data_IF_869945489395
#
_entry.id   IF_869945489395
#
_cell.length_a   1.000
_cell.length_b   1.000
_cell.length_c   1.000
_cell.angle_alpha   90.00
_cell.angle_beta   90.00
_cell.angle_gamma   90.00
#
_symmetry.space_group_name_H-M   'P 1'
#
loop_
_entity.id
_entity.type
_entity.pdbx_description
1 polymer ?
#
# COMPACT_ATOMS: atom_id res chain seq x y z
N UNK A 1 12.02 0.95 17.98
CA UNK A 1 11.00 1.17 17.17
C UNK A 1 11.28 0.23 16.41
N UNK A 2 10.74 -0.99 15.80
CA UNK A 2 10.81 -1.87 15.05
C UNK A 2 10.02 -2.07 13.79
N UNK A 3 10.10 -1.09 12.89
CA UNK A 3 9.10 -1.50 12.08
C UNK A 3 9.62 -2.74 11.16
N UNK A 4 7.96 -3.62 10.74
CA UNK A 4 7.96 -5.05 10.18
C UNK A 4 7.03 -4.27 8.75
N UNK A 5 7.19 -5.39 8.06
CA UNK A 5 6.26 -5.62 6.69
C UNK A 5 5.02 -6.10 6.90
N UNK A 6 3.89 -6.67 6.33
CA UNK A 6 2.75 -7.26 5.99
C UNK A 6 2.89 -7.09 4.47
N UNK A 7 2.60 -8.35 4.24
CA UNK A 7 2.08 -8.42 2.81
C UNK A 7 1.01 -8.96 2.45
N UNK A 8 0.09 -8.38 1.49
CA UNK A 8 -0.75 -8.64 1.22
C UNK A 8 -1.16 -8.91 -0.33
N UNK A 9 -1.55 -10.19 -0.68
CA UNK A 9 -1.79 -10.70 -2.18
C UNK A 9 -2.86 -10.52 -2.85
N UNK A 10 -3.01 -9.65 -3.75
CA UNK A 10 -4.75 -9.34 -4.12
C UNK A 10 -5.50 -10.74 -4.46
N UNK A 11 -4.57 -11.77 -4.58
CA UNK A 11 -5.65 -13.10 -4.92
C UNK A 11 -6.30 -13.18 -3.70
N UNK A 12 -6.17 -12.76 -2.44
CA UNK A 12 -7.36 -12.79 -1.57
C UNK A 12 -8.39 -12.03 -1.50
N UNK A 13 -8.72 -10.96 -2.18
CA UNK A 13 -9.74 -10.07 -2.50
C UNK A 13 -10.52 -10.52 -3.87
N UNK A 14 -9.89 -10.91 -5.06
CA UNK A 14 -10.22 -11.49 -6.28
C UNK A 14 -9.13 -12.38 -6.53
N UNK A 15 -9.67 -13.93 -6.32
CA UNK A 15 -8.88 -15.39 -6.45
C UNK A 15 -8.43 -15.09 -7.99
N UNK A 16 -8.96 -14.97 -8.94
CA UNK A 16 -8.77 -14.74 -10.55
C UNK A 16 -7.69 -13.58 -10.81
N UNK A 17 -7.37 -12.88 -9.79
CA UNK A 17 -6.16 -11.67 -10.10
C UNK A 17 -4.98 -12.15 -10.13
N UNK A 18 -4.77 -11.76 -11.54
CA UNK A 18 -3.17 -12.40 -11.75
C UNK A 18 -2.72 -11.31 -13.31
N UNK A 19 -1.43 -11.06 -12.54
CA UNK A 19 -0.49 -10.41 -13.07
C UNK A 19 -0.33 -9.91 -14.75
N UNK A 20 0.04 -11.59 -15.35
CA UNK A 20 0.08 -11.87 -16.39
C UNK A 20 -0.92 -11.17 -17.50
N UNK A 21 -2.39 -11.38 -17.06
CA UNK A 21 -2.99 -10.37 -18.05
C UNK A 21 -3.45 -8.96 -17.76
N UNK A 22 -2.81 -8.50 -16.92
CA UNK A 22 -2.27 -6.77 -17.38
C UNK A 22 -1.14 -6.59 -17.95
N UNK A 23 -0.55 -7.46 -17.90
CA UNK A 23 0.72 -7.29 -19.02
C UNK A 23 0.50 -6.87 -20.28
N UNK A 24 -0.83 -7.34 -20.97
CA UNK A 24 -1.31 -7.37 -22.24
C UNK A 24 -2.33 -6.64 -22.36
N UNK A 25 -2.44 -5.90 -23.76
CA UNK A 25 -3.45 -5.80 -24.27
C UNK A 25 -4.95 -6.28 -24.09
N UNK A 26 -5.30 -6.18 -22.79
CA UNK A 26 -6.45 -7.51 -22.56
C UNK A 26 -7.81 -6.89 -22.10
N UNK A 27 -8.62 -7.02 -22.79
CA UNK A 27 -9.68 -6.31 -23.01
C UNK A 27 -10.95 -7.23 -22.07
N UNK A 28 -10.37 -8.21 -21.61
CA UNK A 28 -10.76 -9.87 -21.30
C UNK A 28 -11.78 -8.82 -20.04
N UNK A 29 -12.97 -9.44 -20.48
CA UNK A 29 -13.62 -8.37 -19.45
C UNK A 29 -13.77 -9.14 -17.70
N UNK A 30 -13.28 -10.45 -17.56
CA UNK A 30 -12.99 -11.18 -16.32
C UNK A 30 -11.76 -10.45 -15.83
N UNK A 31 -10.78 -10.41 -16.46
CA UNK A 31 -9.27 -9.07 -15.49
C UNK A 31 -9.84 -8.50 -15.14
N UNK A 32 -10.60 -7.10 -15.99
CA UNK A 32 -11.36 -6.16 -15.88
C UNK A 32 -11.85 -5.80 -14.79
N UNK A 33 -12.78 -7.11 -14.72
CA UNK A 33 -13.83 -6.96 -13.23
C UNK A 33 -13.16 -6.93 -11.97
N UNK A 34 -12.20 -8.38 -11.91
CA UNK A 34 -10.95 -8.43 -10.96
C UNK A 34 -10.26 -6.96 -10.29
N UNK A 35 -9.95 -6.41 -11.53
CA UNK A 35 -8.78 -5.52 -11.26
C UNK A 35 -9.87 -4.30 -10.20
N UNK A 36 -10.88 -4.17 -11.43
CA UNK A 36 -11.93 -3.16 -10.36
C UNK A 36 -12.29 -3.42 -8.87
N UNK A 37 -12.40 -4.67 -8.82
CA UNK A 37 -13.05 -5.28 -7.90
C UNK A 37 -11.86 -4.97 -6.50
N UNK A 38 -10.79 -5.68 -6.66
CA UNK A 38 -9.13 -5.07 -6.03
C UNK A 38 -9.13 -3.53 -6.10
N UNK A 39 -9.36 -2.63 -6.76
CA UNK A 39 -9.60 -1.40 -6.55
C UNK A 39 -10.31 -0.90 -5.75
N UNK A 40 -11.56 -1.69 -5.74
CA UNK A 40 -12.97 -0.85 -4.82
C UNK A 40 -12.66 -0.94 -3.81
N UNK A 41 -11.73 -2.65 -3.29
CA UNK A 41 -11.45 -3.34 -2.26
C UNK A 41 -10.71 -2.14 -1.77
N UNK A 42 -9.66 -1.77 -2.34
CA UNK A 42 -8.55 -1.20 -1.64
C UNK A 42 -8.95 0.25 -1.30
N UNK A 43 -9.73 0.63 -1.96
CA UNK A 43 -10.24 2.82 -1.57
C UNK A 43 -11.28 2.40 -0.31
N UNK A 44 -12.51 1.49 0.08
CA UNK A 44 -12.76 1.30 1.40
C UNK A 44 -12.21 1.10 2.09
N UNK A 45 -10.99 0.21 2.13
CA UNK A 45 -9.53 -0.40 3.12
C UNK A 45 -9.14 1.01 3.62
N UNK A 46 -8.93 1.98 2.62
CA UNK A 46 -8.10 3.45 2.93
C UNK A 46 -9.08 4.27 3.66
N UNK A 47 -10.12 4.20 3.01
CA UNK A 47 -10.56 5.44 3.49
C UNK A 47 -11.43 4.87 5.27
N UNK A 48 -11.49 3.68 5.00
CA UNK A 48 -11.81 3.16 6.29
C UNK A 48 -10.68 3.20 7.71
N UNK A 49 -9.63 3.16 7.05
CA UNK A 49 -8.18 3.56 7.81
C UNK A 49 -8.07 5.26 8.01
N UNK A 50 -8.24 5.69 7.22
CA UNK A 50 -8.02 7.33 7.82
C UNK A 50 -9.43 7.79 8.51
N UNK A 51 -10.60 7.44 8.51
CA UNK A 51 -11.85 7.69 9.43
C UNK A 51 -11.31 7.07 10.68
N UNK A 52 -10.60 5.86 11.15
CA UNK A 52 -10.08 5.81 11.87
C UNK A 52 -8.73 6.40 13.15
N UNK A 53 -7.99 6.67 12.17
CA UNK A 53 -7.02 6.82 12.63
C UNK A 53 -6.89 8.53 12.46
N UNK A 54 -7.75 9.20 12.08
CA UNK A 54 -7.79 10.82 11.36
C UNK A 54 -6.36 10.97 10.96
N UNK A 55 -5.74 9.90 9.56
CA UNK A 55 -4.94 10.20 8.58
C UNK A 55 -4.99 10.86 7.80
N UNK A 56 -4.24 11.60 7.23
CA UNK A 56 -4.30 11.65 5.82
C UNK A 56 -3.08 10.76 5.00
N UNK A 57 -3.07 10.92 3.39
CA UNK A 57 -2.32 10.47 2.72
C UNK A 57 -1.48 10.67 2.08
N UNK A 58 -0.25 10.45 1.97
CA UNK A 58 0.60 11.80 0.90
C UNK A 58 1.89 10.72 0.78
N UNK A 59 1.54 10.84 -0.70
CA UNK A 59 2.95 10.50 -1.64
C UNK A 59 4.64 10.62 -1.20
N UNK A 60 5.01 9.53 -1.26
CA UNK A 60 6.64 10.02 -1.28
C UNK A 60 7.47 10.08 -2.48
N UNK A 61 7.82 10.97 -2.66
CA UNK A 61 8.51 11.01 -4.01
C UNK A 61 9.87 10.06 -3.82
N UNK A 62 10.37 8.90 -4.41
CA UNK A 62 11.62 8.35 -4.17
C UNK A 62 12.98 8.61 -4.72
N UNK A 63 12.57 9.81 -5.81
CA UNK A 63 13.77 10.65 -6.39
C UNK A 63 14.33 11.90 -5.82
N UNK A 64 13.09 12.26 -5.44
CA UNK A 64 13.08 13.68 -4.75
C UNK A 64 12.13 13.87 -3.31
N UNK A 65 13.29 13.37 -2.35
CA UNK A 65 12.13 12.56 -0.72
C UNK A 65 11.74 13.59 0.03
N UNK A 66 11.89 14.71 -0.23
CA UNK A 66 12.02 15.65 0.75
C UNK A 66 10.29 16.45 1.27
N UNK A 67 9.53 16.06 0.56
CA UNK A 67 8.57 16.50 0.45
C UNK A 67 7.56 15.87 0.13
N UNK A 68 6.56 15.16 1.17
CA UNK A 68 5.66 14.33 1.24
C UNK A 68 4.66 15.64 0.44
N UNK A 69 3.68 15.21 -0.85
CA UNK A 69 2.65 15.59 -1.10
C UNK A 69 1.65 15.06 -0.87
N UNK A 70 0.18 15.53 -0.11
CA UNK A 70 -0.74 15.24 0.07
C UNK A 70 -1.18 14.70 -0.89
N UNK A 71 -2.13 13.39 -1.25
CA UNK A 71 -2.88 13.22 -1.78
C UNK A 71 -4.72 12.86 -1.31
N UNK A 72 -5.65 13.97 -2.29
CA UNK A 72 -7.09 14.33 -1.77
C UNK A 72 -7.76 12.89 -2.33
N UNK A 73 -7.61 12.21 -3.32
CA UNK A 73 -8.14 11.19 -3.28
C UNK A 73 -7.52 9.84 -2.98
N UNK A 74 -8.81 9.21 -2.45
CA UNK A 74 -7.79 7.91 -2.24
C UNK A 74 -7.97 6.54 -3.46
N UNK A 75 -6.97 6.82 -4.47
CA UNK A 75 -6.56 6.17 -5.69
C UNK A 75 -5.39 5.53 -5.86
N UNK A 76 -5.50 4.44 -5.27
CA UNK A 76 -4.08 3.19 -4.63
C UNK A 76 -3.88 2.91 -6.26
N UNK A 77 -3.17 3.59 -7.32
CA UNK A 77 -2.95 2.62 -8.82
C UNK A 77 -1.72 1.47 -8.33
N UNK A 78 -1.80 0.35 -8.67
CA UNK A 78 -0.93 -0.16 -8.27
C UNK A 78 -0.62 -0.96 -9.78
N UNK A 79 -1.18 -0.45 -10.50
CA UNK A 79 -0.67 -0.70 -12.34
C UNK A 79 -1.40 0.28 -12.70
N UNK A 80 -0.41 0.63 -13.42
CA UNK A 80 -0.15 1.89 -14.75
C UNK A 80 -1.49 1.17 -15.64
N UNK A 81 -2.65 2.17 -16.37
CA UNK A 81 -3.21 1.33 -17.44
C UNK A 81 -2.30 1.28 -18.64
N UNK A 82 -1.32 2.35 -18.92
CA UNK A 82 0.16 2.08 -19.64
C UNK A 82 0.93 0.96 -19.85
N UNK A 83 0.88 0.37 -18.69
CA UNK A 83 1.49 -1.01 -18.97
C UNK A 83 2.76 -1.08 -18.49
N UNK A 84 2.93 -0.23 -17.50
CA UNK A 84 4.36 0.16 -16.88
C UNK A 84 3.93 0.28 -15.60
N UNK A 85 4.52 -0.95 -14.83
CA UNK A 85 4.61 -1.13 -13.19
C UNK A 85 5.57 -0.21 -12.34
N UNK A 86 4.60 0.84 -11.83
CA UNK A 86 6.07 1.86 -11.43
C UNK A 86 5.23 1.55 -10.01
N UNK A 87 6.93 1.46 -8.70
CA UNK A 87 6.63 0.75 -7.58
C UNK A 87 5.88 2.48 -7.30
N UNK A 88 5.30 2.56 -6.23
CA UNK A 88 4.28 3.61 -5.41
C UNK A 88 4.80 3.46 -4.11
N UNK A 89 5.26 4.19 -3.40
CA UNK A 89 5.39 4.51 -2.11
C UNK A 89 4.18 5.54 -1.71
N UNK A 90 3.45 5.64 -0.85
CA UNK A 90 2.73 6.41 0.27
C UNK A 90 2.47 6.02 1.58
N UNK A 91 2.56 7.39 2.27
CA UNK A 91 2.72 7.50 3.70
C UNK A 91 1.10 7.91 4.39
N UNK A 92 1.08 7.41 4.88
CA UNK A 92 -0.56 7.35 5.84
C UNK A 92 -0.42 7.86 7.25
N UNK A 93 -0.29 9.04 7.49
CA UNK A 93 0.11 9.77 9.04
C UNK A 93 -0.67 11.25 8.95
N UNK A 94 -0.66 11.54 10.29
CA UNK A 94 -1.76 13.16 10.72
C UNK A 94 -1.30 14.09 9.87
N UNK A 95 0.23 14.09 9.89
CA UNK A 95 0.93 15.02 9.63
C UNK A 95 2.01 15.04 8.35
N UNK A 96 2.05 16.03 7.72
CA UNK A 96 3.30 16.06 6.41
C UNK A 96 4.43 15.94 7.53
N UNK A 97 5.01 15.35 7.49
CA UNK A 97 7.10 15.21 7.80
C UNK A 97 7.60 14.69 6.62
N UNK A 98 8.37 15.66 6.22
CA UNK A 98 9.58 15.45 5.69
C UNK A 98 10.57 14.01 5.53
N UNK A 99 10.65 12.75 5.10
CA UNK A 99 11.74 11.85 4.84
C UNK A 99 12.22 11.84 4.05
N UNK A 100 13.42 11.53 4.58
CA UNK A 100 14.37 11.10 3.06
C UNK A 100 14.96 9.55 3.11
N UNK A 101 13.77 9.62 1.96
CA UNK A 101 13.83 7.88 1.36
C UNK A 101 12.94 6.87 2.68
N UNK A 102 13.04 5.70 2.11
CA UNK A 102 12.19 4.39 3.40
C UNK A 102 13.40 4.31 4.81
N UNK A 103 14.59 4.70 4.43
CA UNK A 103 15.42 4.42 5.68
C UNK A 103 15.07 5.28 6.41
N UNK A 104 14.89 6.54 6.15
CA UNK A 104 14.87 7.42 6.90
C UNK A 104 13.66 7.38 7.95
N UNK A 105 12.20 7.19 7.30
CA UNK A 105 11.21 6.85 7.81
C UNK A 105 10.78 5.92 8.82
N UNK A 106 11.96 4.62 8.41
CA UNK A 106 12.08 3.52 9.39
C UNK A 106 12.22 3.82 10.55
N UNK A 107 13.10 4.83 10.27
CA UNK A 107 13.84 5.10 11.93
C UNK A 107 13.18 6.25 12.98
N UNK A 108 12.64 7.25 12.04
CA UNK A 108 12.01 8.58 12.39
C UNK A 108 10.29 8.47 12.56
N UNK A 109 9.97 8.30 11.60
CA UNK A 109 8.48 7.89 11.78
C UNK A 109 7.51 7.20 13.05
N UNK A 110 6.70 8.20 13.48
CA UNK A 110 5.72 7.74 14.75
C UNK A 110 4.47 7.33 14.54
N UNK A 111 3.41 6.78 14.55
CA UNK A 111 2.05 6.26 13.96
C UNK A 111 1.72 6.85 12.67
N UNK A 112 3.06 5.88 11.92
CA UNK A 112 2.70 5.88 10.60
C UNK A 112 2.61 4.86 9.78
N UNK A 113 1.70 4.73 8.78
CA UNK A 113 2.05 3.36 7.76
C UNK A 113 2.76 3.50 6.39
N UNK A 114 3.48 3.11 6.14
CA UNK A 114 4.03 3.26 4.32
C UNK A 114 3.62 2.14 3.62
N UNK A 115 2.96 2.64 2.63
CA UNK A 115 1.72 1.40 1.61
C UNK A 115 2.77 1.42 0.20
N UNK A 116 3.50 0.50 0.18
CA UNK A 116 4.05 0.14 -0.96
C UNK A 116 3.78 -1.35 -2.05
N UNK A 117 3.44 -0.87 -3.21
CA UNK A 117 3.31 -2.04 -4.40
C UNK A 117 3.94 -3.05 -4.54
N UNK A 118 4.18 -4.11 -4.55
CA UNK A 118 5.20 -4.87 -5.36
C UNK A 118 5.48 -4.72 -6.76
N UNK A 119 6.60 -5.16 -7.24
CA UNK A 119 6.98 -4.71 -8.11
C UNK A 119 6.60 -5.84 -9.68
N UNK A 120 5.93 -6.47 -9.20
CA UNK A 120 4.80 -7.36 -10.18
C UNK A 120 3.52 -6.87 -9.79
N UNK A 121 2.81 -5.85 -8.80
CA UNK A 121 1.69 -5.60 -9.03
C UNK A 121 0.72 -6.83 -8.58
N UNK A 122 1.31 -7.41 -7.82
CA UNK A 122 0.54 -8.69 -7.68
C UNK A 122 -0.04 -8.57 -6.02
N UNK A 123 0.57 -7.57 -5.64
CA UNK A 123 0.15 -7.24 -4.24
C UNK A 123 0.65 -6.01 -3.48
N UNK A 124 0.61 -5.40 -2.30
CA UNK A 124 0.94 -4.40 -1.89
C UNK A 124 1.98 -4.77 -0.19
N UNK A 125 2.73 -4.15 0.03
CA UNK A 125 3.61 -4.08 1.20
C UNK A 125 2.88 -3.30 2.82
N UNK A 126 2.31 -3.37 3.94
CA UNK A 126 2.03 -2.45 4.54
C UNK A 126 3.47 -2.33 6.05
N UNK A 127 4.01 -1.19 6.21
CA UNK A 127 5.07 -1.27 6.92
C UNK A 127 4.54 -0.52 8.51
N UNK A 128 5.08 -0.57 9.11
CA UNK A 128 4.25 -0.30 10.13
C UNK A 128 5.26 -0.38 11.23
N UNK A 129 5.46 -0.48 12.41
CA UNK A 129 5.94 -0.15 13.97
C UNK A 129 5.00 -1.13 14.67
N UNK A 130 5.98 -2.37 14.89
CA UNK A 130 5.98 -3.67 15.72
C UNK A 130 5.00 -3.62 16.85
N UNK A 131 3.86 -4.34 17.01
CA UNK A 131 2.96 -4.38 17.95
C UNK A 131 2.44 -2.78 18.36
N UNK A 132 2.55 -1.65 17.40
CA UNK A 132 1.66 -0.59 17.66
C UNK A 132 0.07 -0.57 17.20
N UNK A 133 -0.99 0.36 17.60
CA UNK A 133 -2.42 0.23 17.38
C UNK A 133 -2.62 0.05 15.77
N UNK A 134 -1.87 0.77 14.68
CA UNK A 134 -2.19 0.58 13.23
C UNK A 134 -1.33 -1.14 13.58
N UNK A 135 -1.21 -1.58 13.74
CA UNK A 135 -0.32 -2.95 13.59
C UNK A 135 -1.44 -3.98 13.96
N UNK A 136 -1.88 -3.73 15.09
CA UNK A 136 -3.01 -4.44 15.68
C UNK A 136 -4.33 -4.26 14.94
N UNK A 137 -4.61 -3.12 14.88
CA UNK A 137 -5.52 -2.79 13.53
C UNK A 137 -5.90 -3.57 12.36
N UNK A 138 -4.52 -3.48 11.87
CA UNK A 138 -4.20 -4.21 10.15
C UNK A 138 -4.72 -5.70 10.14
N UNK A 139 -3.64 -6.46 11.70
CA UNK A 139 -4.51 -7.58 11.54
C UNK A 139 -5.42 -8.12 12.24
N UNK A 140 -6.39 -6.99 12.32
CA UNK A 140 -7.90 -7.26 12.81
C UNK A 140 -8.69 -7.63 11.81
N UNK A 141 -8.37 -6.14 10.82
CA UNK A 141 -9.31 -5.84 9.58
C UNK A 141 -8.82 -6.76 8.58
N UNK A 142 -7.93 -7.45 8.83
CA UNK A 142 -7.39 -8.25 7.39
C UNK A 142 -7.31 -9.63 8.10
N UNK A 143 -7.72 -9.97 9.05
CA UNK A 143 -7.36 -11.51 9.61
C UNK A 143 -8.30 -12.44 8.63
N UNK A 144 -8.75 -12.27 7.35
CA UNK A 144 -9.28 -13.03 6.21
C UNK A 144 -8.61 -13.50 5.31
N UNK A 145 -7.68 -12.53 5.73
CA UNK A 145 -6.62 -12.49 4.39
C UNK A 145 -5.26 -13.43 5.16
N UNK A 146 -4.69 -14.04 4.16
CA UNK A 146 -2.98 -14.45 4.40
C UNK A 146 -2.12 -13.37 4.28
N UNK A 147 -1.78 -12.82 5.42
CA UNK A 147 -1.02 -12.07 5.09
C UNK A 147 0.75 -12.94 5.78
N UNK A 148 1.64 -12.18 4.84
CA UNK A 148 3.12 -12.70 5.32
C UNK A 148 4.07 -11.47 5.87
N UNK A 149 4.21 -11.79 7.16
CA UNK A 149 5.05 -10.91 7.86
C UNK A 149 6.42 -11.27 7.51
N UNK A 150 7.26 -9.78 7.27
CA UNK A 150 8.25 -9.60 6.67
C UNK A 150 9.00 -8.61 7.00
N UNK A 151 10.50 -8.87 7.44
CA UNK A 151 11.27 -7.70 7.61
C UNK A 151 11.25 -6.16 7.03
N UNK A 152 11.54 -5.30 7.64
CA UNK A 152 11.32 -3.79 6.82
C UNK A 152 13.11 -4.29 5.92
N UNK A 153 12.99 -4.04 4.80
CA UNK A 153 13.96 -4.04 3.69
C UNK A 153 15.09 -3.30 4.00
N UNK A 154 15.92 -3.86 4.12
CA UNK A 154 17.19 -3.09 4.08
C UNK A 154 17.58 -2.45 2.97
N UNK A 155 17.87 -1.21 3.46
CA UNK A 155 18.50 -0.20 1.85
C UNK A 155 19.67 -0.22 1.90
#
# INVERSE_FOLDING_TARGET
MKKIGLGLDFSNICRDYNTAFLDRDNDDPATVACMRKVLKWFDVFLTDLQGHFEYKMYRMNQNDSLALKEIVQNRFFFYSLEKEMIMQTFVMQKEAVTYNGLEHWSKNAQDSLLIQNDDEGEGVYFYVEKDSDIHMWLLKKLDDCSLDEIPFPEV
#
